data_IF_381018891542
#
_entry.id   IF_381018891542
#
_cell.length_a   1.000
_cell.length_b   1.000
_cell.length_c   1.000
_cell.angle_alpha   90.00
_cell.angle_beta   90.00
_cell.angle_gamma   90.00
#
_symmetry.space_group_name_H-M   'P 1'
#
loop_
_entity.id
_entity.type
_entity.pdbx_description
1 polymer ?
#
# COMPACT_ATOMS: atom_id res chain seq x y z
N UNK A 1 15.57 -11.24 13.39
CA UNK A 1 16.27 -9.32 14.08
C UNK A 1 15.33 -9.23 14.87
N UNK A 2 15.82 -8.49 16.28
CA UNK A 2 14.61 -8.04 17.45
C UNK A 2 14.95 -6.16 17.59
N UNK A 3 14.54 -5.19 17.43
CA UNK A 3 14.31 -4.05 17.49
C UNK A 3 13.46 -3.86 19.29
N UNK A 4 14.28 -3.16 19.67
CA UNK A 4 13.97 -2.56 21.00
C UNK A 4 13.17 -1.10 21.08
N UNK A 5 12.15 -0.55 20.85
CA UNK A 5 11.45 0.44 20.56
C UNK A 5 11.25 0.74 22.16
N UNK A 6 11.86 2.01 22.83
CA UNK A 6 12.21 2.91 23.72
C UNK A 6 11.63 3.95 24.40
N UNK A 7 10.64 4.03 25.41
CA UNK A 7 10.27 5.02 25.91
C UNK A 7 9.40 5.65 25.07
N UNK A 8 8.51 4.92 23.76
CA UNK A 8 7.19 5.32 23.29
C UNK A 8 6.08 5.81 24.02
N UNK A 9 5.70 7.23 23.79
CA UNK A 9 4.30 7.40 24.37
C UNK A 9 2.70 6.21 23.16
N UNK A 10 2.49 4.73 24.42
CA UNK A 10 1.00 4.31 23.87
C UNK A 10 -0.09 4.95 24.40
N UNK A 11 -1.37 5.56 23.98
CA UNK A 11 -1.93 5.66 24.76
C UNK A 11 -1.87 6.84 25.99
N UNK A 12 -1.75 6.77 27.07
CA UNK A 12 -1.56 8.19 28.27
C UNK A 12 -0.28 7.43 28.81
N UNK A 13 0.31 6.68 28.25
CA UNK A 13 1.27 5.84 28.86
C UNK A 13 2.61 5.69 28.76
N UNK A 14 3.85 5.94 28.84
CA UNK A 14 5.12 5.79 28.23
C UNK A 14 5.38 4.14 28.56
N UNK A 15 6.03 3.01 27.48
CA UNK A 15 6.28 2.23 27.13
C UNK A 15 7.57 1.98 26.21
N UNK A 16 8.03 0.35 26.36
CA UNK A 16 9.10 -0.01 25.82
C UNK A 16 8.53 -1.21 25.03
N UNK A 17 8.51 -1.44 23.61
CA UNK A 17 7.75 -2.15 22.69
C UNK A 17 9.24 -2.93 21.87
N UNK A 18 9.02 -3.94 22.44
CA UNK A 18 9.92 -5.39 22.07
C UNK A 18 9.60 -6.01 20.56
N UNK A 19 9.93 -5.59 19.62
CA UNK A 19 9.56 -6.21 17.83
C UNK A 19 10.81 -7.43 17.72
N UNK A 20 10.38 -8.22 17.59
CA UNK A 20 10.45 -9.70 17.14
C UNK A 20 10.17 -10.27 15.58
N UNK A 21 10.77 -10.36 14.56
CA UNK A 21 10.47 -10.58 13.02
C UNK A 21 9.50 -9.69 12.56
N UNK A 22 8.38 -10.05 12.68
CA UNK A 22 7.21 -9.46 12.76
C UNK A 22 6.08 -9.23 13.41
N UNK A 23 6.38 -9.37 14.59
CA UNK A 23 5.83 -9.34 15.43
C UNK A 23 5.82 -8.79 17.00
N UNK A 24 5.28 -8.03 17.50
CA UNK A 24 5.24 -7.39 19.16
C UNK A 24 5.36 -8.84 19.74
N UNK A 25 6.88 -8.86 20.41
CA UNK A 25 6.73 -10.09 21.28
C UNK A 25 6.83 -9.35 22.61
N UNK A 26 6.63 -8.14 23.35
CA UNK A 26 6.33 -7.74 24.41
C UNK A 26 5.93 -5.83 24.75
N UNK A 27 5.24 -5.51 25.35
CA UNK A 27 4.85 -4.11 25.91
C UNK A 27 5.14 -4.00 26.83
N UNK A 28 5.98 -2.90 27.84
CA UNK A 28 6.45 -2.94 29.31
C UNK A 28 7.00 -1.55 29.48
N UNK A 29 6.70 -1.18 30.81
CA UNK A 29 7.24 -0.04 31.18
C UNK A 29 8.55 0.30 31.36
N UNK A 30 9.16 -0.87 30.80
CA UNK A 30 10.63 -1.08 30.70
C UNK A 30 10.64 -2.72 30.08
N UNK A 31 11.84 -3.01 29.27
CA UNK A 31 12.55 -3.89 28.94
C UNK A 31 13.95 -3.76 28.85
N UNK A 32 14.14 -4.52 28.82
CA UNK A 32 16.03 -4.90 28.73
C UNK A 32 16.42 -5.93 27.95
N UNK A 33 16.88 -6.16 26.61
CA UNK A 33 17.68 -7.36 25.81
C UNK A 33 18.42 -6.65 24.91
N UNK A 34 19.58 -7.58 25.20
CA UNK A 34 21.14 -7.24 24.77
C UNK A 34 21.38 -7.70 22.95
N UNK A 35 20.33 -8.25 23.09
CA UNK A 35 20.32 -8.66 21.30
C UNK A 35 19.96 -7.60 20.68
N UNK A 36 18.94 -6.67 21.34
CA UNK A 36 17.69 -5.87 20.10
C UNK A 36 18.63 -4.51 20.27
N UNK A 37 18.55 -4.90 18.52
CA UNK A 37 18.52 -3.01 18.45
C UNK A 37 18.11 -2.00 18.84
N UNK A 38 18.32 -1.08 19.50
CA UNK A 38 17.47 0.19 20.05
C UNK A 38 17.05 1.10 19.41
N UNK A 39 15.58 1.46 19.64
CA UNK A 39 15.46 2.55 18.85
C UNK A 39 14.71 3.98 20.18
N UNK A 40 15.06 5.05 20.50
CA UNK A 40 14.77 5.96 20.91
C UNK A 40 13.69 6.53 20.57
N UNK A 41 12.41 6.72 21.32
CA UNK A 41 11.53 7.25 20.68
C UNK A 41 10.73 7.85 21.78
N UNK A 42 11.47 8.33 23.24
CA UNK A 42 10.58 9.28 24.18
C UNK A 42 10.23 10.47 23.52
N UNK A 43 9.96 11.06 22.57
CA UNK A 43 9.43 12.15 21.80
C UNK A 43 8.82 11.84 20.27
N UNK A 44 8.00 10.21 20.73
CA UNK A 44 7.30 9.72 19.68
C UNK A 44 5.90 8.91 20.50
N UNK A 45 5.19 9.02 19.39
CA UNK A 45 3.89 7.91 19.85
C UNK A 45 3.76 7.06 19.13
N UNK A 46 3.38 6.04 19.66
CA UNK A 46 3.12 4.33 18.97
C UNK A 46 1.56 4.69 18.63
N UNK A 47 1.24 4.44 17.66
CA UNK A 47 -0.03 4.45 17.02
C UNK A 47 -0.41 3.29 15.81
N UNK A 48 -1.71 2.28 15.99
CA UNK A 48 -2.17 1.72 14.59
C UNK A 48 -1.48 2.23 13.74
N UNK A 49 -1.77 1.41 12.78
CA UNK A 49 -1.27 1.97 11.02
C UNK A 49 -2.16 1.72 10.59
N UNK A 50 -2.22 2.45 9.66
CA UNK A 50 -3.58 2.67 8.52
C UNK A 50 -3.48 1.38 7.52
N UNK A 51 -4.66 1.38 6.96
CA UNK A 51 -5.27 0.35 5.89
C UNK A 51 -5.88 1.67 4.81
N UNK A 52 -5.55 1.62 3.54
CA UNK A 52 -5.98 2.17 2.51
C UNK A 52 -6.88 1.44 1.94
N UNK A 53 -8.55 1.60 2.00
CA UNK A 53 -9.14 0.19 1.66
C UNK A 53 -9.70 0.48 0.24
N UNK A 54 -9.51 1.93 -0.42
CA UNK A 54 -9.70 2.57 -1.80
C UNK A 54 -8.99 3.73 -2.27
N UNK A 55 -7.87 2.43 -3.27
CA UNK A 55 -7.29 3.68 -4.24
C UNK A 55 -6.85 3.15 -5.67
N UNK A 56 -6.54 4.28 -6.88
CA UNK A 56 -6.26 3.72 -7.84
C UNK A 56 -4.65 4.06 -8.06
N UNK A 57 -4.00 4.00 -7.36
CA UNK A 57 -2.46 4.26 -6.73
C UNK A 57 -1.89 4.78 -8.27
N UNK A 58 -1.32 4.11 -9.41
CA UNK A 58 -1.35 4.72 -10.07
C UNK A 58 -1.29 6.20 -10.62
N UNK A 59 -2.80 6.80 -10.41
CA UNK A 59 -3.16 7.72 -10.41
C UNK A 59 -2.22 8.98 -9.71
N UNK A 60 -1.52 8.78 -8.65
CA UNK A 60 -0.22 9.66 -8.51
C UNK A 60 -0.20 10.56 -9.68
N UNK A 61 0.49 9.67 -11.13
CA UNK A 61 0.73 10.17 -11.74
C UNK A 61 0.02 11.80 -12.43
N UNK A 62 -1.16 11.35 -12.29
CA UNK A 62 -2.12 12.22 -12.86
C UNK A 62 -2.68 13.49 -11.52
N UNK A 63 -2.07 14.07 -10.73
CA UNK A 63 -2.61 14.66 -9.78
C UNK A 63 -2.55 15.92 -10.51
N UNK A 64 -3.47 16.41 -10.11
CA UNK A 64 -3.80 17.62 -10.73
C UNK A 64 -4.29 17.85 -12.52
N UNK A 65 -4.72 17.03 -12.72
CA UNK A 65 -5.24 16.53 -14.02
C UNK A 65 -6.74 16.89 -14.15
N UNK A 66 -7.36 17.79 -14.45
CA UNK A 66 -8.36 17.80 -14.93
C UNK A 66 -9.18 18.09 -13.64
N UNK A 67 -8.78 18.69 -12.40
CA UNK A 67 -9.90 18.50 -11.19
C UNK A 67 -10.95 19.52 -11.20
N UNK A 68 -11.09 20.53 -11.81
CA UNK A 68 -12.19 21.43 -11.66
C UNK A 68 -13.67 20.93 -12.72
N UNK A 69 -13.77 19.68 -12.62
CA UNK A 69 -15.00 19.32 -13.89
C UNK A 69 -15.54 18.70 -12.92
N UNK A 70 -17.31 18.43 -13.20
CA UNK A 70 -18.21 17.23 -13.04
C UNK A 70 -17.58 16.30 -13.47
N UNK A 71 -17.78 15.28 -12.60
CA UNK A 71 -17.76 13.87 -12.30
C UNK A 71 -17.90 13.08 -13.65
N UNK A 72 -18.92 13.37 -14.56
CA UNK A 72 -18.44 12.60 -15.55
C UNK A 72 -18.05 13.21 -16.42
N UNK A 73 -17.65 14.60 -16.97
CA UNK A 73 -16.65 15.33 -17.54
C UNK A 73 -15.35 14.68 -17.09
N UNK A 74 -15.03 14.85 -16.02
CA UNK A 74 -13.99 14.65 -15.33
C UNK A 74 -13.40 12.69 -15.70
N UNK A 75 -14.57 12.01 -15.40
CA UNK A 75 -14.31 10.63 -16.39
C UNK A 75 -13.98 10.15 -17.23
N UNK A 76 -14.41 11.29 -18.42
CA UNK A 76 -13.84 11.21 -20.27
C UNK A 76 -12.81 11.84 -20.45
N UNK A 77 -12.43 12.98 -19.29
CA UNK A 77 -11.18 13.03 -19.76
C UNK A 77 -9.98 12.44 -19.10
N UNK A 78 -10.35 11.38 -17.95
CA UNK A 78 -9.12 10.73 -17.12
C UNK A 78 -8.78 9.90 -18.38
N UNK A 79 -9.98 8.85 -18.23
CA UNK A 79 -10.39 7.63 -18.99
C UNK A 79 -9.01 8.30 -20.70
N UNK A 80 -9.46 8.92 -20.93
CA UNK A 80 -8.29 9.34 -22.29
C UNK A 80 -6.94 9.60 -21.99
N UNK A 81 -6.57 10.03 -20.91
CA UNK A 81 -5.25 10.01 -20.41
C UNK A 81 -5.10 8.74 -19.81
N UNK A 82 -5.58 7.78 -18.86
CA UNK A 82 -5.37 6.38 -18.66
C UNK A 82 -4.54 5.74 -19.76
N UNK A 83 -5.49 5.81 -20.87
CA UNK A 83 -5.50 5.02 -21.77
C UNK A 83 -3.79 5.74 -22.67
N UNK A 84 -3.50 6.55 -22.40
CA UNK A 84 -1.63 6.44 -22.71
C UNK A 84 -1.28 6.01 -21.81
N UNK A 85 -1.03 5.73 -20.68
CA UNK A 85 0.14 4.83 -19.45
C UNK A 85 0.17 3.48 -20.16
N UNK A 86 1.15 3.42 -19.88
CA UNK A 86 2.31 2.17 -20.27
C UNK A 86 1.97 1.22 -18.95
N UNK A 87 2.53 0.06 -19.24
CA UNK A 87 2.48 -0.46 -17.66
C UNK A 87 4.14 -0.29 -16.77
N UNK A 88 4.83 0.49 -17.54
CA UNK A 88 5.62 0.93 -16.93
C UNK A 88 5.44 2.42 -16.14
N UNK A 89 4.44 3.53 -16.69
CA UNK A 89 4.01 4.24 -15.95
C UNK A 89 3.30 3.70 -14.98
N UNK A 90 2.13 2.75 -15.02
CA UNK A 90 1.57 2.13 -14.26
C UNK A 90 2.82 1.73 -12.69
N UNK A 91 3.62 1.01 -13.02
CA UNK A 91 4.80 0.87 -12.52
C UNK A 91 5.35 1.75 -11.12
N UNK A 92 5.31 2.86 -12.18
CA UNK A 92 6.35 4.06 -11.38
C UNK A 92 5.22 4.88 -10.53
N UNK A 93 3.82 5.02 -11.15
CA UNK A 93 2.82 5.80 -10.14
C UNK A 93 2.80 4.82 -9.29
N UNK A 94 2.53 3.75 -8.86
CA UNK A 94 2.14 2.88 -7.67
C UNK A 94 3.10 3.20 -6.77
N UNK A 95 4.84 2.66 -6.75
CA UNK A 95 5.51 2.84 -6.57
C UNK A 95 6.24 4.71 -5.85
N UNK A 96 5.35 5.57 -6.40
CA UNK A 96 5.51 6.87 -5.35
C UNK A 96 4.07 6.64 -4.40
N UNK A 97 3.25 6.67 -5.19
CA UNK A 97 1.96 6.24 -4.06
C UNK A 97 2.45 5.22 -2.92
N UNK A 98 3.08 4.45 -3.11
CA UNK A 98 3.29 3.20 -1.76
C UNK A 98 4.95 4.20 -1.18
N UNK A 99 5.54 5.18 -1.74
CA UNK A 99 6.06 5.74 -1.17
C UNK A 99 5.47 7.05 -0.52
N UNK A 100 4.42 7.07 -0.56
CA UNK A 100 3.50 8.36 0.32
C UNK A 100 2.64 7.86 1.07
N UNK A 101 2.11 6.40 1.21
CA UNK A 101 1.56 5.22 1.94
C UNK A 101 2.42 5.45 3.17
N UNK A 102 3.75 4.65 3.04
CA UNK A 102 4.80 4.53 3.81
C UNK A 102 5.16 5.34 4.76
N UNK A 103 5.66 6.98 4.36
CA UNK A 103 5.65 7.61 4.83
C UNK A 103 4.57 8.44 5.67
N UNK A 104 3.53 8.21 5.39
CA UNK A 104 1.87 8.47 6.27
C UNK A 104 1.75 7.65 7.55
N UNK A 105 2.17 6.69 7.31
CA UNK A 105 2.31 5.57 8.20
C UNK A 105 0.99 4.35 7.88
N UNK A 106 1.18 4.47 6.52
CA UNK A 106 0.00 3.40 5.94
C UNK A 106 0.74 2.12 5.73
N UNK A 107 0.43 0.80 5.89
CA UNK A 107 0.58 -0.48 6.18
C UNK A 107 0.21 -1.68 5.03
N UNK A 108 -1.01 -1.33 4.02
CA UNK A 108 -2.14 -1.74 3.71
C UNK A 108 -2.59 -1.12 2.48
N UNK A 109 -3.24 -1.20 1.21
CA UNK A 109 -3.70 -0.72 0.71
C UNK A 109 -4.87 -1.89 -0.27
N UNK A 110 -5.38 -1.07 -0.87
CA UNK A 110 -6.97 -1.99 -1.70
C UNK A 110 -6.67 -1.18 -2.74
N UNK A 111 -6.23 -1.92 -3.90
CA UNK A 111 -6.13 -1.04 -5.34
C UNK A 111 -6.83 -1.65 -6.59
N UNK A 112 -7.67 -0.98 -7.39
CA UNK A 112 -7.94 -1.55 -8.51
C UNK A 112 -7.76 -0.63 -9.57
N UNK A 113 -7.07 -1.17 -10.64
CA UNK A 113 -6.43 -0.28 -11.49
C UNK A 113 -6.17 -1.33 -12.58
N UNK A 114 -5.60 -0.94 -14.08
CA UNK A 114 -4.89 -1.30 -15.41
C UNK A 114 -3.42 -2.01 -14.92
N UNK A 115 -2.89 -3.01 -15.38
CA UNK A 115 -1.59 -3.44 -15.77
C UNK A 115 -1.19 -4.37 -14.18
N UNK A 116 -2.29 -5.14 -13.73
CA UNK A 116 -2.26 -5.13 -12.42
C UNK A 116 -0.64 -6.54 -12.12
N UNK A 117 -0.29 -6.80 -13.10
CA UNK A 117 1.36 -7.15 -12.78
C UNK A 117 1.66 -6.09 -12.27
N UNK A 118 2.06 -4.85 -12.96
CA UNK A 118 3.09 -3.77 -12.57
C UNK A 118 2.51 -3.68 -11.03
N UNK A 119 1.66 -3.62 -10.88
CA UNK A 119 0.69 -2.88 -9.21
C UNK A 119 1.14 -3.81 -8.39
N UNK A 120 1.62 -5.12 -8.51
CA UNK A 120 1.80 -6.56 -7.78
C UNK A 120 3.79 -6.01 -7.82
N UNK A 121 3.73 -6.14 -8.64
CA UNK A 121 5.49 -6.01 -8.79
C UNK A 121 5.80 -4.40 -7.59
N UNK A 122 5.63 -3.62 -8.10
CA UNK A 122 5.63 -2.50 -6.51
C UNK A 122 5.12 -2.83 -5.85
N UNK A 123 3.93 -3.76 -5.20
CA UNK A 123 4.03 -3.51 -4.15
C UNK A 123 4.77 -4.60 -3.06
N UNK A 124 5.26 -5.99 -3.89
CA UNK A 124 6.53 -6.97 -3.92
C UNK A 124 7.74 -6.06 -3.47
N UNK A 125 8.04 -5.46 -4.20
CA UNK A 125 9.48 -5.02 -4.66
C UNK A 125 9.48 -4.00 -3.31
N UNK A 126 8.43 -3.35 -2.92
CA UNK A 126 8.49 -2.06 -1.76
C UNK A 126 8.08 -2.18 -0.59
N UNK A 127 8.01 -3.95 -0.44
CA UNK A 127 7.49 -4.55 0.98
C UNK A 127 5.98 -3.82 1.08
N UNK A 128 5.06 -3.93 0.97
CA UNK A 128 3.68 -3.44 1.30
C UNK A 128 2.45 -4.69 1.19
N UNK A 129 1.54 -4.04 1.87
CA UNK A 129 0.62 -5.18 2.25
C UNK A 129 -0.44 -4.69 0.81
N UNK A 130 -0.93 -5.69 -0.04
CA UNK A 130 -1.86 -4.93 -0.85
C UNK A 130 -3.27 -6.17 -1.12
N UNK A 131 -4.30 -5.84 -1.14
CA UNK A 131 -5.38 -6.42 -2.30
C UNK A 131 -5.24 -5.92 -3.54
N UNK A 132 -5.08 -6.46 -4.62
CA UNK A 132 -5.31 -5.85 -6.14
C UNK A 132 -6.58 -6.60 -7.00
N UNK A 133 -7.60 -6.04 -6.77
CA UNK A 133 -8.90 -6.44 -7.92
C UNK A 133 -8.60 -5.87 -9.44
N UNK A 134 -9.02 -7.15 -10.04
CA UNK A 134 -8.83 -7.25 -11.36
C UNK A 134 -9.98 -6.37 -11.47
N UNK A 135 -9.66 -5.51 -12.59
CA UNK A 135 -11.03 -4.68 -13.33
C UNK A 135 -11.62 -5.50 -14.29
N UNK A 136 -13.59 -5.27 -14.41
CA UNK A 136 -13.93 -6.01 -15.53
C UNK A 136 -14.59 -4.87 -15.90
N UNK A 137 -14.81 -5.13 -17.08
CA UNK A 137 -15.82 -3.81 -18.00
C UNK A 137 -16.31 -4.38 -18.63
N UNK A 138 -17.85 -4.04 -19.27
CA UNK A 138 -18.24 -4.70 -20.17
C UNK A 138 -18.04 -4.42 -21.86
N UNK A 139 -17.29 -3.03 -21.36
CA UNK A 139 -16.55 -2.60 -23.10
C UNK A 139 -15.43 -3.17 -23.66
N UNK A 140 -14.61 -4.13 -22.33
CA UNK A 140 -13.47 -4.89 -22.76
C UNK A 140 -13.89 -6.56 -23.38
N UNK A 141 -14.98 -6.72 -23.53
CA UNK A 141 -15.64 -8.13 -23.86
C UNK A 141 -15.34 -9.07 -23.28
N UNK A 142 -16.22 -10.31 -23.91
CA UNK A 142 -16.75 -11.47 -23.11
C UNK A 142 -14.88 -12.50 -22.83
N UNK A 143 -14.43 -12.18 -23.73
CA UNK A 143 -13.24 -12.90 -23.97
C UNK A 143 -12.07 -12.44 -22.66
N UNK A 144 -11.70 -10.88 -22.49
CA UNK A 144 -10.73 -10.15 -21.79
C UNK A 144 -11.56 -10.69 -20.38
N UNK A 145 -12.63 -10.89 -20.32
CA UNK A 145 -13.31 -11.59 -18.86
C UNK A 145 -12.49 -12.71 -18.41
N UNK A 146 -13.33 -13.86 -19.18
CA UNK A 146 -12.62 -14.94 -19.33
C UNK A 146 -10.78 -14.98 -18.90
N UNK A 147 -10.11 -14.36 -19.62
CA UNK A 147 -8.87 -14.28 -19.36
C UNK A 147 -8.10 -13.42 -17.83
N UNK A 148 -9.19 -12.59 -17.38
CA UNK A 148 -9.03 -12.41 -16.01
C UNK A 148 -8.74 -13.10 -15.17
N UNK A 149 -10.51 -13.70 -15.36
CA UNK A 149 -10.72 -15.05 -14.23
C UNK A 149 -9.60 -16.32 -14.06
N UNK A 150 -9.53 -16.48 -14.86
CA UNK A 150 -7.89 -17.52 -15.45
C UNK A 150 -6.82 -16.71 -14.60
N UNK A 151 -6.59 -15.30 -15.13
CA UNK A 151 -5.50 -14.90 -13.80
C UNK A 151 -5.65 -15.28 -12.21
N UNK A 152 -6.78 -14.35 -12.34
CA UNK A 152 -7.00 -14.35 -10.87
C UNK A 152 -7.03 -16.37 -10.31
N UNK A 153 -7.64 -17.23 -10.80
CA UNK A 153 -7.38 -18.36 -10.16
C UNK A 153 -6.29 -19.00 -10.48
N UNK A 154 -5.17 -18.69 -11.24
CA UNK A 154 -3.93 -19.46 -11.58
C UNK A 154 -2.58 -18.71 -10.83
N UNK A 155 -2.99 -17.17 -10.12
CA UNK A 155 -2.00 -16.36 -9.39
C UNK A 155 -2.11 -17.23 -7.67
N UNK A 156 -1.41 -17.63 -7.50
CA UNK A 156 -0.92 -17.51 -5.94
C UNK A 156 -0.30 -16.42 -5.45
N UNK A 157 -0.28 -15.89 -4.79
CA UNK A 157 0.30 -14.24 -3.93
C UNK A 157 1.26 -14.70 -2.68
N UNK A 158 2.52 -14.76 -2.65
CA UNK A 158 3.16 -14.79 -1.74
C UNK A 158 2.27 -14.54 -0.53
N UNK A 159 1.83 -15.07 0.51
CA UNK A 159 1.62 -14.42 1.70
C UNK A 159 3.06 -14.15 2.32
N UNK A 160 3.40 -13.15 2.51
CA UNK A 160 4.48 -12.06 3.28
C UNK A 160 4.19 -11.61 4.42
#
# INVERSE_FOLDING_TARGET
MKTLIKNVLLGEERVDILVSENLIEKISSKIEDKEAEIFEASNLAALPAFYNMHTHSSMTLLRGYCEDKPLFDWLNNIWKKEAELSSEDIYNGTRLAILEMIKSGTVFFADMYWHHDSIIKAAEEMGIRANIGICFMNSIGRKAIDECFDYAKNKTFSQN
#
